data_IF_507120812504
#
_entry.id   IF_507120812504
#
_cell.length_a   1.000
_cell.length_b   1.000
_cell.length_c   1.000
_cell.angle_alpha   90.00
_cell.angle_beta   90.00
_cell.angle_gamma   90.00
#
_symmetry.space_group_name_H-M   'P 1'
#
loop_
_entity.id
_entity.type
_entity.pdbx_description
1 polymer ?
#
# COMPACT_ATOMS: atom_id res chain seq x y z
N UNK A 1 1.12 -1.78 -1.99
CA UNK A 1 0.74 -3.12 -1.56
C UNK A 1 0.31 -3.63 -3.25
N UNK A 2 0.23 -4.53 -3.78
CA UNK A 2 -0.96 -5.66 -4.69
C UNK A 2 -2.02 -5.62 -3.82
N UNK A 3 -3.14 -5.11 -5.02
CA UNK A 3 -4.48 -5.41 -4.42
C UNK A 3 -5.46 -6.37 -5.84
N UNK A 4 -5.95 -7.18 -4.77
CA UNK A 4 -6.26 -8.27 -5.70
C UNK A 4 -7.83 -8.26 -5.41
N UNK A 5 -8.90 -9.40 -5.94
CA UNK A 5 -10.32 -9.48 -5.51
C UNK A 5 -10.03 -9.96 -4.22
N UNK A 6 -11.05 -8.98 -3.27
CA UNK A 6 -11.06 -9.88 -2.07
C UNK A 6 -12.06 -10.76 -1.60
N UNK A 7 -13.02 -11.20 -2.88
CA UNK A 7 -14.24 -12.13 -2.45
C UNK A 7 -15.02 -11.81 -1.60
N UNK A 8 -15.53 -10.84 -1.65
CA UNK A 8 -16.55 -9.87 -0.26
C UNK A 8 -17.44 -10.60 -0.21
N UNK A 9 -18.04 -10.56 0.82
CA UNK A 9 -19.35 -11.44 1.35
C UNK A 9 -20.55 -10.77 0.79
N UNK A 10 -20.44 -9.82 0.76
CA UNK A 10 -21.57 -8.26 -0.09
C UNK A 10 -20.66 -7.22 -1.47
N UNK A 11 -20.64 -8.45 -2.65
CA UNK A 11 -19.60 -7.49 -3.64
C UNK A 11 -20.51 -6.59 -4.07
N UNK A 12 -20.02 -5.70 -4.26
CA UNK A 12 -20.68 -4.15 -5.12
C UNK A 12 -20.47 -4.51 -6.35
N UNK A 13 -19.35 -5.55 -6.84
CA UNK A 13 -19.38 -5.35 -8.31
C UNK A 13 -20.47 -6.56 -8.18
N UNK A 14 -21.33 -7.24 -8.30
CA UNK A 14 -21.80 -8.13 -8.27
C UNK A 14 -23.60 -7.33 -8.46
N UNK A 15 -23.59 -6.16 -7.31
CA UNK A 15 -24.65 -5.63 -7.12
C UNK A 15 -24.47 -4.32 -8.34
N UNK A 16 -24.04 -4.52 -9.05
CA UNK A 16 -23.92 -3.24 -10.49
C UNK A 16 -23.81 -4.10 -11.37
N UNK A 17 -23.64 -5.84 -11.12
CA UNK A 17 -24.18 -6.47 -12.72
C UNK A 17 -25.59 -6.80 -13.04
N UNK A 18 -25.33 -6.60 -14.31
CA UNK A 18 -26.84 -7.49 -15.17
C UNK A 18 -26.97 -8.39 -15.67
N UNK A 19 -27.79 -9.21 -15.74
CA UNK A 19 -27.56 -10.51 -16.11
C UNK A 19 -26.76 -11.98 -15.66
N UNK A 20 -26.97 -11.79 -14.38
CA UNK A 20 -26.13 -12.75 -13.67
C UNK A 20 -24.74 -12.50 -14.20
N UNK A 21 -23.73 -11.44 -15.04
CA UNK A 21 -22.67 -11.54 -15.12
C UNK A 21 -21.14 -11.79 -13.73
N UNK A 22 -21.85 -11.41 -12.69
CA UNK A 22 -21.15 -11.70 -11.35
C UNK A 22 -21.80 -12.56 -10.52
N UNK A 23 -21.21 -13.31 -9.95
CA UNK A 23 -21.95 -14.70 -9.21
C UNK A 23 -21.01 -14.75 -8.12
N UNK A 24 -21.31 -15.07 -7.18
CA UNK A 24 -20.60 -15.69 -5.89
C UNK A 24 -21.08 -17.55 -5.92
N UNK A 25 -19.70 -18.20 -5.54
CA UNK A 25 -20.10 -19.93 -5.69
C UNK A 25 -20.48 -19.97 -3.74
N UNK A 26 -20.43 -21.45 -3.81
CA UNK A 26 -20.84 -21.54 -2.53
C UNK A 26 -19.42 -21.94 -1.61
N UNK A 27 -18.49 -21.84 -2.06
CA UNK A 27 -17.11 -21.91 -1.28
C UNK A 27 -16.96 -19.90 -1.42
N UNK A 28 -17.24 -19.12 -1.70
CA UNK A 28 -17.84 -17.93 -1.68
C UNK A 28 -16.60 -17.05 -2.72
N UNK A 29 -15.78 -17.73 -3.71
CA UNK A 29 -15.06 -17.16 -4.65
C UNK A 29 -16.31 -16.25 -5.31
N UNK A 30 -15.96 -15.22 -5.78
CA UNK A 30 -16.49 -14.34 -6.43
C UNK A 30 -16.16 -14.41 -7.85
N UNK A 31 -16.94 -15.04 -9.00
CA UNK A 31 -17.07 -15.30 -10.40
C UNK A 31 -17.37 -13.73 -11.48
N UNK A 32 -16.66 -13.21 -12.01
CA UNK A 32 -17.02 -12.77 -13.25
C UNK A 32 -17.23 -13.92 -14.19
N UNK A 33 -18.71 -13.15 -15.37
CA UNK A 33 -18.89 -14.43 -16.85
C UNK A 33 -18.42 -13.17 -17.49
N UNK A 34 -16.81 -13.84 -18.69
CA UNK A 34 -16.61 -12.87 -19.50
C UNK A 34 -17.33 -12.56 -20.90
N UNK A 35 -18.76 -13.54 -21.09
CA UNK A 35 -19.40 -13.49 -21.91
C UNK A 35 -20.33 -12.36 -21.32
N UNK A 36 -21.12 -12.72 -20.24
CA UNK A 36 -22.69 -11.89 -19.67
C UNK A 36 -22.02 -10.56 -19.56
N UNK A 37 -20.55 -10.34 -19.02
CA UNK A 37 -20.11 -8.71 -18.76
C UNK A 37 -19.37 -8.21 -19.32
N UNK A 38 -19.58 -8.56 -21.20
CA UNK A 38 -18.95 -7.93 -21.65
C UNK A 38 -19.96 -6.40 -22.00
N UNK A 39 -19.18 -5.32 -22.19
CA UNK A 39 -19.75 -3.47 -22.34
C UNK A 39 -20.06 -3.40 -20.54
N UNK A 40 -20.37 -4.31 -19.66
CA UNK A 40 -20.41 -3.74 -18.19
C UNK A 40 -19.74 -2.95 -17.08
N UNK A 41 -18.97 -1.90 -17.93
CA UNK A 41 -17.55 -1.15 -17.24
C UNK A 41 -17.90 -0.78 -15.71
N UNK A 42 -19.35 -0.79 -15.70
CA UNK A 42 -20.38 -0.40 -14.06
C UNK A 42 -19.49 -1.36 -12.95
N UNK A 43 -19.48 -2.82 -13.71
CA UNK A 43 -18.93 -4.10 -12.58
C UNK A 43 -16.99 -3.20 -12.26
N UNK A 44 -16.44 -2.97 -13.02
CA UNK A 44 -14.85 -2.60 -12.56
C UNK A 44 -15.44 -1.03 -11.51
N UNK A 45 -16.21 -0.56 -11.71
CA UNK A 45 -16.07 0.89 -11.21
C UNK A 45 -17.03 0.69 -10.06
N UNK A 46 -17.65 -0.53 -9.86
CA UNK A 46 -18.23 -0.33 -8.53
C UNK A 46 -17.26 -0.89 -7.29
N UNK A 47 -15.83 -1.97 -7.78
CA UNK A 47 -14.91 -1.92 -7.01
C UNK A 47 -14.39 -1.16 -5.93
N UNK A 48 -14.83 -1.58 -4.76
CA UNK A 48 -13.99 0.13 -4.11
C UNK A 48 -12.35 0.28 -3.85
N UNK A 49 -12.36 -1.24 -4.03
CA UNK A 49 -10.74 -1.57 -3.79
C UNK A 49 -9.86 -1.68 -5.52
N UNK A 50 -10.62 -1.12 -6.15
CA UNK A 50 -10.00 -1.24 -7.40
C UNK A 50 -9.34 -2.38 -8.31
N UNK A 51 -9.78 -3.79 -7.29
CA UNK A 51 -9.30 -5.08 -7.92
C UNK A 51 -9.87 -5.82 -9.03
N UNK A 52 -11.53 -4.78 -9.65
CA UNK A 52 -11.41 -4.90 -10.73
C UNK A 52 -11.25 -4.15 -11.79
N UNK A 53 -10.58 -4.40 -13.15
CA UNK A 53 -9.91 -4.01 -13.96
C UNK A 53 -10.68 -3.84 -15.44
N UNK A 54 -10.46 -3.20 -16.08
CA UNK A 54 -11.48 -2.79 -17.57
C UNK A 54 -10.33 -3.04 -18.34
N UNK A 55 -10.75 -4.27 -19.32
CA UNK A 55 -10.32 -4.49 -20.13
C UNK A 55 -10.94 -3.99 -21.54
N UNK A 56 -9.74 -2.54 -22.02
CA UNK A 56 -10.48 -1.86 -22.82
C UNK A 56 -10.77 -2.62 -24.32
N UNK A 57 -9.76 -3.85 -24.69
CA UNK A 57 -9.42 -4.37 -25.70
C UNK A 57 -10.74 -5.80 -26.43
N UNK A 58 -11.14 -6.10 -24.77
CA UNK A 58 -11.54 -7.13 -24.86
C UNK A 58 -13.45 -6.59 -24.43
N UNK A 59 -13.69 -5.59 -24.04
CA UNK A 59 -14.68 -4.72 -23.23
C UNK A 59 -15.36 -5.54 -22.09
N UNK A 60 -14.38 -6.08 -20.95
CA UNK A 60 -15.00 -6.71 -20.43
C UNK A 60 -14.22 -6.27 -18.79
N UNK A 61 -14.59 -6.28 -17.28
CA UNK A 61 -14.34 -6.64 -16.31
C UNK A 61 -13.55 -7.80 -16.28
N UNK A 62 -12.47 -7.56 -15.42
CA UNK A 62 -11.27 -8.61 -14.81
C UNK A 62 -11.14 -8.46 -13.53
N UNK A 63 -10.91 -9.91 -12.62
CA UNK A 63 -10.63 -9.63 -11.14
C UNK A 63 -9.85 -11.27 -11.23
N UNK A 64 -9.19 -11.02 -10.32
CA UNK A 64 -8.64 -12.37 -10.01
C UNK A 64 -9.80 -13.34 -9.41
N UNK A 65 -9.93 -15.04 -9.69
CA UNK A 65 -10.76 -15.94 -9.60
C UNK A 65 -10.04 -16.73 -8.70
N UNK A 66 -9.23 -16.41 -7.79
CA UNK A 66 -8.51 -17.35 -6.72
C UNK A 66 -8.34 -18.94 -7.42
N UNK A 67 -8.23 -18.73 -8.94
CA UNK A 67 -7.98 -20.34 -9.74
C UNK A 67 -8.90 -21.08 -9.32
N UNK A 68 -10.48 -20.84 -9.50
CA UNK A 68 -11.32 -21.20 -9.30
C UNK A 68 -11.45 -22.88 -10.18
N UNK A 69 -11.10 -22.43 -11.57
CA UNK A 69 -10.83 -23.51 -12.42
C UNK A 69 -9.61 -24.72 -12.40
N UNK A 70 -8.74 -24.79 -11.68
CA UNK A 70 -8.09 -25.53 -10.76
C UNK A 70 -8.27 -26.22 -10.01
N UNK A 71 -9.06 -25.54 -8.76
CA UNK A 71 -9.98 -26.04 -7.12
C UNK A 71 -11.01 -27.04 -7.97
N UNK A 72 -11.60 -26.77 -8.79
CA UNK A 72 -12.73 -27.84 -9.52
C UNK A 72 -11.87 -28.93 -10.17
N UNK A 73 -10.82 -29.03 -10.24
CA UNK A 73 -9.97 -30.14 -11.12
C UNK A 73 -9.16 -30.70 -9.68
N UNK A 74 -9.60 -30.43 -8.76
CA UNK A 74 -8.80 -31.56 -7.46
C UNK A 74 -7.34 -30.61 -6.79
N UNK A 75 -7.34 -29.70 -7.36
CA UNK A 75 -5.74 -28.65 -6.72
C UNK A 75 -6.30 -28.20 -5.24
N UNK A 76 -5.52 -28.32 -4.23
CA UNK A 76 -5.83 -28.08 -2.92
C UNK A 76 -5.82 -26.58 -2.82
N UNK A 77 -5.16 -25.66 -3.51
CA UNK A 77 -4.59 -23.93 -3.16
C UNK A 77 -4.31 -23.53 -4.44
N UNK A 78 -4.64 -22.08 -4.62
CA UNK A 78 -4.79 -21.57 -5.90
C UNK A 78 -2.67 -21.11 -5.93
N UNK A 79 -2.63 -21.70 -7.47
CA UNK A 79 -1.60 -21.22 -7.60
C UNK A 79 -0.77 -20.17 -7.33
N UNK A 80 -0.57 -19.13 -6.92
CA UNK A 80 -0.09 -17.89 -6.55
C UNK A 80 0.71 -18.35 -4.99
N UNK A 81 -0.11 -19.41 -4.22
CA UNK A 81 0.47 -19.96 -2.88
C UNK A 81 1.42 -20.59 -3.73
N UNK A 82 1.06 -21.95 -4.57
CA UNK A 82 2.38 -22.75 -4.75
C UNK A 82 3.89 -22.12 -5.22
N UNK A 83 3.63 -21.33 -5.61
CA UNK A 83 4.59 -20.43 -6.55
C UNK A 83 5.54 -19.36 -6.09
N UNK A 84 4.57 -18.62 -4.56
CA UNK A 84 5.13 -18.15 -3.65
C UNK A 84 6.77 -17.89 -3.37
N UNK A 85 8.14 -17.79 -3.24
CA UNK A 85 8.92 -18.10 -2.81
C UNK A 85 9.21 -17.98 -1.85
N UNK A 86 8.00 -16.60 -0.94
CA UNK A 86 8.18 -16.18 0.48
C UNK A 86 6.90 -16.39 1.59
N UNK A 87 6.28 -17.50 0.99
CA UNK A 87 5.37 -18.10 1.32
C UNK A 87 4.12 -16.92 2.11
N UNK A 88 4.00 -16.29 1.38
CA UNK A 88 3.14 -14.66 1.45
C UNK A 88 1.85 -15.32 1.33
N UNK A 89 1.14 -15.78 0.27
CA UNK A 89 0.05 -16.56 0.02
C UNK A 89 -0.83 -17.46 1.64
N UNK A 90 -1.41 -17.59 1.94
CA UNK A 90 -2.13 -18.97 2.45
C UNK A 90 -3.32 -18.50 2.39
N UNK A 91 -3.92 -20.10 1.74
CA UNK A 91 -5.50 -20.06 1.81
C UNK A 91 -6.06 -21.09 2.90
N UNK A 92 -6.99 -20.90 3.28
CA UNK A 92 -7.46 -21.43 4.25
C UNK A 92 -8.90 -21.74 3.61
N UNK A 93 -9.35 -23.17 3.86
CA UNK A 93 -11.11 -23.48 3.76
C UNK A 93 -11.69 -23.75 4.99
N UNK A 94 -12.53 -22.51 5.52
CA UNK A 94 -12.57 -22.37 7.22
C UNK A 94 -14.09 -21.46 6.72
N UNK A 95 -15.07 -21.93 7.91
CA UNK A 95 -15.89 -21.01 8.12
C UNK A 95 -15.56 -19.54 8.57
N UNK A 96 -16.61 -18.79 8.61
CA UNK A 96 -16.48 -17.03 8.61
C UNK A 96 -16.14 -17.09 10.35
N UNK A 97 -16.67 -18.25 10.98
CA UNK A 97 -16.71 -18.20 12.54
C UNK A 97 -15.14 -18.12 12.77
N UNK A 98 -14.89 -19.86 11.93
CA UNK A 98 -13.01 -19.88 12.25
C UNK A 98 -12.27 -18.79 11.51
N UNK A 99 -12.51 -18.65 10.38
CA UNK A 99 -11.16 -17.53 9.96
C UNK A 99 -11.49 -16.17 11.23
N UNK A 100 -12.61 -15.61 11.76
CA UNK A 100 -12.43 -14.60 12.30
C UNK A 100 -11.66 -15.12 13.87
N UNK A 101 -12.12 -15.94 14.64
CA UNK A 101 -10.73 -16.37 15.39
C UNK A 101 -8.88 -16.71 14.87
N UNK A 102 -8.99 -17.02 13.92
CA UNK A 102 -7.79 -16.93 13.41
C UNK A 102 -6.93 -15.56 13.22
N UNK A 103 -7.75 -14.92 12.86
CA UNK A 103 -7.42 -13.21 12.45
C UNK A 103 -7.44 -12.38 14.15
N UNK A 104 -8.05 -13.20 14.98
CA UNK A 104 -8.20 -12.19 16.49
C UNK A 104 -6.71 -13.00 16.94
N UNK A 105 -6.29 -14.33 16.82
CA UNK A 105 -5.58 -15.04 17.00
C UNK A 105 -4.05 -14.65 16.74
N UNK A 106 -3.82 -14.35 15.68
CA UNK A 106 -2.81 -14.03 14.61
C UNK A 106 -2.55 -12.41 13.99
N UNK A 107 -3.59 -11.67 14.63
CA UNK A 107 -3.21 -10.11 14.24
C UNK A 107 -3.74 -9.70 12.77
N UNK A 108 -4.71 -10.61 12.28
CA UNK A 108 -4.75 -10.11 11.00
C UNK A 108 -6.07 -9.10 10.74
N UNK A 109 -5.90 -8.57 9.59
CA UNK A 109 -6.78 -7.12 9.35
C UNK A 109 -7.62 -7.46 8.17
N UNK A 110 -8.70 -6.88 7.66
CA UNK A 110 -9.32 -6.45 6.75
C UNK A 110 -8.86 -5.22 5.97
N UNK A 111 -8.96 -5.13 4.85
CA UNK A 111 -8.47 -3.91 4.16
C UNK A 111 -10.01 -3.18 3.77
N UNK A 112 -10.13 -1.99 4.38
CA UNK A 112 -10.56 -1.07 4.32
C UNK A 112 -12.61 -1.29 5.09
N UNK A 113 -12.45 -2.14 6.17
CA UNK A 113 -13.36 -2.53 7.44
C UNK A 113 -14.61 -1.53 7.07
N UNK A 114 -14.47 -0.50 6.93
CA UNK A 114 -15.78 0.82 7.09
C UNK A 114 -16.51 0.47 5.60
N UNK A 115 -16.03 0.05 4.29
CA UNK A 115 -16.78 -0.24 3.72
C UNK A 115 -18.55 -1.19 4.03
N UNK A 116 -17.85 -2.10 4.81
CA UNK A 116 -19.48 -3.23 4.71
C UNK A 116 -19.06 -3.89 4.18
N UNK A 117 -18.05 -4.41 3.00
CA UNK A 117 -18.49 -5.31 1.81
C UNK A 117 -17.75 -6.91 2.57
N UNK A 118 -17.74 -7.17 3.82
CA UNK A 118 -17.05 -8.08 4.23
C UNK A 118 -15.80 -8.81 3.75
N UNK A 119 -14.84 -7.92 3.13
CA UNK A 119 -13.49 -9.14 2.86
C UNK A 119 -13.73 -10.19 3.18
N UNK A 120 -13.06 -11.59 2.24
CA UNK A 120 -12.64 -12.59 2.57
C UNK A 120 -10.95 -12.27 2.90
N UNK A 121 -10.45 -11.43 1.97
CA UNK A 121 -8.82 -11.69 2.23
C UNK A 121 -8.51 -10.75 3.12
N UNK A 122 -7.67 -11.10 4.35
CA UNK A 122 -7.18 -10.90 5.45
C UNK A 122 -5.82 -10.63 5.48
N UNK A 123 -5.16 -9.59 6.02
CA UNK A 123 -3.48 -9.02 5.82
C UNK A 123 -2.88 -9.30 7.73
N UNK A 124 -1.51 -9.42 7.24
CA UNK A 124 -0.86 -9.28 8.32
C UNK A 124 -0.07 -7.96 8.16
N UNK A 125 0.00 -7.68 9.12
CA UNK A 125 0.35 -6.26 9.41
C UNK A 125 0.10 -5.46 8.46
N UNK A 126 -1.34 -4.97 8.04
CA UNK A 126 -1.93 -3.85 6.85
C UNK A 126 -1.88 -2.29 7.70
N UNK A 127 -1.56 -2.67 8.63
CA UNK A 127 -0.92 -1.52 9.50
C UNK A 127 0.23 -0.80 8.59
N UNK A 128 0.96 -1.80 8.50
CA UNK A 128 2.08 -1.34 8.04
C UNK A 128 1.83 -0.53 6.45
N UNK A 129 1.02 -0.90 5.86
CA UNK A 129 0.83 -0.25 4.27
C UNK A 129 0.25 0.98 4.49
N UNK A 130 -0.40 1.28 5.63
CA UNK A 130 -0.85 2.91 5.84
C UNK A 130 0.13 3.43 6.25
N UNK A 131 1.10 3.36 5.85
CA UNK A 131 2.54 4.63 6.76
C UNK A 131 3.11 5.25 5.55
N UNK A 132 3.29 6.44 5.58
CA UNK A 132 4.19 7.28 5.11
C UNK A 132 5.30 7.32 5.09
N UNK A 133 5.83 7.80 4.20
CA UNK A 133 7.58 8.45 4.91
C UNK A 133 7.91 9.91 3.96
N UNK A 134 8.43 10.33 4.40
CA UNK A 134 9.17 11.56 3.80
C UNK A 134 10.93 11.02 3.96
N UNK A 135 11.03 11.47 2.44
CA UNK A 135 12.50 10.86 1.99
C UNK A 135 13.19 12.41 1.21
N UNK A 136 14.25 12.59 1.41
CA UNK A 136 15.08 13.86 0.36
C UNK A 136 16.65 12.87 0.15
N UNK A 137 17.39 13.79 -0.54
CA UNK A 137 18.94 14.10 -0.53
C UNK A 137 19.42 15.07 -0.03
N UNK A 138 20.31 14.79 0.91
CA UNK A 138 21.33 15.80 1.42
C UNK A 138 22.43 16.36 0.47
N UNK A 139 22.97 17.21 0.20
CA UNK A 139 24.32 17.89 -0.48
C UNK A 139 24.68 18.84 0.08
N UNK A 140 26.26 19.25 0.23
CA UNK A 140 26.93 20.03 0.54
C UNK A 140 27.73 21.08 -0.65
N UNK A 141 28.01 21.95 -0.73
CA UNK A 141 29.24 22.51 -1.80
C UNK A 141 30.18 21.97 -1.25
N UNK A 142 31.38 21.51 -1.67
CA UNK A 142 32.85 21.13 -1.15
C UNK A 142 33.68 21.17 -2.46
N UNK A 143 34.92 22.39 -2.17
CA UNK A 143 35.93 22.89 -3.40
C UNK A 143 35.34 23.46 -3.90
N UNK A 144 33.72 23.81 -4.61
CA UNK A 144 33.23 24.30 -5.63
C UNK A 144 32.33 23.52 -6.61
N UNK A 145 32.01 21.50 -5.83
CA UNK A 145 31.42 20.96 -6.53
C UNK A 145 30.20 20.53 -5.76
N UNK A 146 28.96 20.28 -5.85
CA UNK A 146 27.97 19.69 -5.22
C UNK A 146 28.10 18.22 -5.21
N UNK A 147 27.96 18.11 -3.91
CA UNK A 147 28.79 16.55 -3.57
C UNK A 147 27.59 16.00 -2.77
N UNK A 148 27.07 14.84 -2.78
CA UNK A 148 26.27 13.92 -1.28
C UNK A 148 27.06 14.01 -0.23
N UNK A 149 26.22 14.24 1.09
CA UNK A 149 26.35 14.15 2.40
C UNK A 149 25.92 13.27 2.81
N UNK A 150 27.24 11.96 3.35
CA UNK A 150 26.52 11.06 3.85
C UNK A 150 26.55 11.44 5.49
N UNK A 151 25.66 10.61 6.06
CA UNK A 151 25.64 11.44 8.13
C UNK A 151 24.89 12.04 8.01
N UNK A 152 24.36 13.13 7.30
CA UNK A 152 23.52 14.25 7.84
C UNK A 152 22.29 13.74 8.56
N UNK A 153 21.50 14.20 9.89
CA UNK A 153 20.66 14.30 10.91
C UNK A 153 19.40 14.81 9.90
N UNK A 154 19.00 13.23 9.50
CA UNK A 154 17.43 14.83 9.12
C UNK A 154 16.07 14.22 10.31
N UNK A 155 15.51 15.29 10.82
CA UNK A 155 14.64 15.18 11.47
C UNK A 155 13.05 15.70 11.17
N UNK A 156 11.92 14.90 11.53
CA UNK A 156 10.86 15.46 11.45
C UNK A 156 10.05 15.97 12.38
N UNK A 157 9.54 16.83 12.62
CA UNK A 157 9.05 17.35 13.72
C UNK A 157 7.43 18.32 13.38
N UNK A 158 6.28 18.43 14.38
CA UNK A 158 5.17 19.18 14.19
C UNK A 158 5.03 19.74 15.54
N UNK A 159 4.75 20.59 15.63
CA UNK A 159 4.39 21.50 17.16
C UNK A 159 5.27 21.57 17.94
N UNK A 160 7.34 21.07 18.08
CA UNK A 160 7.91 20.52 18.27
C UNK A 160 7.91 19.49 19.26
N UNK A 161 7.34 18.30 18.81
CA UNK A 161 7.64 17.10 18.82
C UNK A 161 8.34 15.89 17.75
N UNK A 162 9.19 15.53 18.04
CA UNK A 162 9.52 14.92 17.03
C UNK A 162 8.73 13.78 16.39
N UNK A 163 8.77 13.60 15.00
CA UNK A 163 7.50 12.28 14.66
C UNK A 163 8.68 11.35 14.40
N UNK A 164 10.23 11.50 13.25
CA UNK A 164 10.90 10.82 13.46
C UNK A 164 12.33 11.54 12.77
N UNK A 165 12.89 10.56 12.58
CA UNK A 165 14.71 11.07 12.08
C UNK A 165 15.04 9.42 11.15
N UNK A 166 16.40 10.31 10.54
CA UNK A 166 16.78 9.35 10.24
C UNK A 166 17.89 9.75 9.52
N UNK A 167 19.58 9.16 8.99
CA UNK A 167 20.55 9.28 8.79
C UNK A 167 20.32 8.94 7.11
N UNK A 168 21.26 10.73 6.67
CA UNK A 168 21.91 10.05 4.67
C UNK A 168 22.83 8.74 4.82
N UNK A 169 22.48 8.11 3.67
CA UNK A 169 23.67 7.49 3.28
C UNK A 169 24.71 7.82 2.20
N UNK A 170 25.50 6.93 1.92
CA UNK A 170 26.60 7.69 0.76
C UNK A 170 26.29 8.31 -0.67
N UNK A 171 24.76 8.08 -0.49
CA UNK A 171 24.68 8.59 -1.57
C UNK A 171 23.54 9.96 -0.88
N UNK A 172 24.00 10.53 -0.23
CA UNK A 172 22.93 11.58 0.68
C UNK A 172 21.47 11.54 0.64
N UNK A 173 20.72 10.34 0.39
CA UNK A 173 19.70 10.18 0.56
C UNK A 173 19.35 9.66 2.25
N UNK A 174 18.26 10.38 2.50
CA UNK A 174 17.74 9.53 3.88
C UNK A 174 16.69 9.40 3.90
N UNK A 175 15.42 9.01 4.48
CA UNK A 175 14.38 8.07 4.54
C UNK A 175 13.36 7.93 5.85
N UNK A 176 12.71 9.06 6.66
CA UNK A 176 11.89 9.14 8.15
C UNK A 176 10.55 8.13 7.48
N UNK A 177 10.38 6.78 7.87
CA UNK A 177 9.65 6.21 7.45
C UNK A 177 8.47 5.84 8.39
N UNK A 178 7.43 5.01 8.29
CA UNK A 178 6.32 4.78 9.37
C UNK A 178 5.46 6.13 9.88
N UNK A 179 5.94 6.76 9.38
CA UNK A 179 4.50 8.00 9.13
C UNK A 179 3.35 8.03 9.46
N UNK A 180 2.32 8.71 10.15
CA UNK A 180 1.29 8.56 10.00
C UNK A 180 0.39 9.54 8.51
N UNK A 181 -0.18 8.91 7.70
CA UNK A 181 -0.89 9.97 6.88
C UNK A 181 -1.53 10.87 7.26
N UNK A 182 -1.65 11.92 6.60
CA UNK A 182 -2.28 13.38 7.00
C UNK A 182 -2.14 13.86 8.27
N UNK A 183 -0.75 14.00 8.89
CA UNK A 183 -0.06 14.89 9.59
C UNK A 183 -0.57 16.32 9.16
N UNK A 184 -0.45 16.58 8.36
CA UNK A 184 -0.59 18.08 7.96
C UNK A 184 0.93 18.72 7.98
N UNK A 185 0.88 19.99 8.17
CA UNK A 185 2.09 20.73 8.13
C UNK A 185 3.06 20.57 9.44
N UNK A 186 4.29 20.02 8.70
CA UNK A 186 5.48 19.72 9.17
C UNK A 186 6.85 20.14 9.37
N UNK A 187 7.35 20.44 9.88
CA UNK A 187 8.72 21.13 9.85
C UNK A 187 10.19 19.73 9.70
N UNK A 188 10.93 20.13 8.86
CA UNK A 188 11.53 18.80 8.77
C UNK A 188 13.23 19.81 8.70
N UNK A 189 13.96 19.34 9.50
CA UNK A 189 15.56 19.98 9.98
C UNK A 189 16.54 18.92 9.08
N UNK A 190 17.88 19.29 8.76
CA UNK A 190 18.42 18.55 7.95
C UNK A 190 20.12 19.40 8.94
N UNK A 191 20.63 18.70 9.54
CA UNK A 191 21.97 18.80 10.22
C UNK A 191 22.92 17.60 9.79
N UNK A 192 24.73 18.46 9.29
CA UNK A 192 25.36 17.62 9.69
C UNK A 192 26.70 18.16 10.34
N UNK A 193 27.41 17.57 10.83
CA UNK A 193 28.71 18.55 11.47
C UNK A 193 29.57 19.09 10.41
N UNK A 194 30.31 20.21 10.87
CA UNK A 194 30.69 21.77 10.35
C UNK A 194 29.40 22.60 9.16
N UNK A 195 28.30 22.15 8.90
CA UNK A 195 27.57 22.94 8.72
C UNK A 195 26.29 23.40 9.08
N UNK A 196 25.87 24.39 8.36
CA UNK A 196 24.54 25.26 9.07
C UNK A 196 23.67 24.36 8.80
N UNK A 197 22.48 24.23 9.95
CA UNK A 197 21.13 23.44 9.82
C UNK A 197 20.30 24.37 8.41
N UNK A 198 19.65 23.54 8.41
CA UNK A 198 18.57 23.54 6.68
C UNK A 198 17.31 23.07 7.06
N UNK A 199 16.32 24.35 7.46
CA UNK A 199 15.24 23.99 7.49
C UNK A 199 13.93 23.69 6.74
N UNK A 200 13.34 22.85 6.63
CA UNK A 200 12.05 23.03 5.21
C UNK A 200 10.79 22.67 5.58
N UNK A 201 10.01 23.83 5.70
CA UNK A 201 8.09 23.03 5.67
C UNK A 201 7.75 22.34 4.80
N UNK A 202 6.94 21.32 5.15
CA UNK A 202 6.64 20.33 4.12
C UNK A 202 5.22 19.95 5.04
N UNK A 203 4.01 19.54 3.81
CA UNK A 203 3.00 19.37 4.15
C UNK A 203 2.76 17.78 3.82
N UNK A 204 2.76 17.02 5.10
CA UNK A 204 2.39 15.25 4.98
C UNK A 204 0.78 15.04 4.67
N UNK A 205 0.10 14.64 3.31
CA UNK A 205 -0.84 14.42 3.40
C UNK A 205 -1.02 12.77 3.65
N UNK A 206 -1.71 12.46 2.51
CA UNK A 206 -2.49 11.13 2.74
C UNK A 206 -0.86 10.17 1.81
N UNK A 207 -0.02 10.59 1.44
CA UNK A 207 0.76 10.00 0.39
C UNK A 207 2.15 10.36 1.04
N UNK A 208 3.34 9.38 0.74
CA UNK A 208 4.79 9.52 0.81
C UNK A 208 4.82 10.66 -0.02
N UNK A 209 5.86 11.57 0.84
CA UNK A 209 6.40 12.77 0.17
C UNK A 209 8.01 12.59 0.04
N UNK A 210 8.61 12.97 -1.27
CA UNK A 210 9.91 13.38 -1.02
C UNK A 210 10.16 14.79 -1.74
N UNK A 211 11.00 15.22 -0.43
CA UNK A 211 11.26 16.34 0.09
C UNK A 211 12.41 17.09 -0.31
N UNK A 212 12.90 16.47 -1.81
CA UNK A 212 13.42 16.84 -3.06
C UNK A 212 15.54 17.00 -1.99
N UNK A 213 16.00 17.92 -2.80
CA UNK A 213 17.30 17.84 -2.48
C UNK A 213 17.44 19.57 -1.90
N UNK A 214 18.40 18.87 -0.45
CA UNK A 214 18.38 19.90 0.34
C UNK A 214 20.20 20.19 1.08
N UNK A 215 20.55 20.96 0.19
CA UNK A 215 22.15 21.96 0.35
C UNK A 215 22.07 22.13 1.57
N UNK A 216 23.39 21.98 2.63
CA UNK A 216 23.78 22.58 3.47
C UNK A 216 25.09 23.72 2.98
N UNK A 217 24.28 24.48 3.51
CA UNK A 217 25.67 25.64 4.31
C UNK A 217 26.89 25.17 4.66
N UNK A 218 28.15 25.88 4.94
CA UNK A 218 29.32 25.85 5.48
C UNK A 218 28.43 26.43 6.63
N UNK A 219 29.02 26.38 7.99
CA UNK A 219 28.80 27.25 8.99
C UNK A 219 29.47 28.13 9.25
N UNK A 220 29.08 29.60 9.04
CA UNK A 220 30.23 30.27 9.75
C UNK A 220 30.41 30.46 10.95
N UNK A 221 32.22 29.60 11.32
CA UNK A 221 32.47 30.07 12.39
C UNK A 221 33.04 31.60 12.99
N UNK A 222 32.11 31.77 13.92
CA UNK A 222 31.90 33.37 14.64
C UNK A 222 33.73 32.94 15.48
#
# INVERSE_FOLDING_TARGET
>A
MPVMCNHCAHPPCMAAAKDGAVSQRDDGIVIIDPVKSKGQRAIAEACPYGAVHWNEELEIPQAWIFDAHLLDQGWNKPRIESVCPNDVFQSLKVDAGEMRQTAAREGLEVLQPELGTQPRLWYRNLHLVNRCFVAGTVVAHIQGCEECLEGAEAVLSQDGLELGRARSDVFGEFKIDRLQPGIGPCELSVRAEGRAEATRSIELLEESLYAGVIGLQESSAE
#
